data_IF_707654838275
#
_entry.id   IF_707654838275
#
_cell.length_a   1.000
_cell.length_b   1.000
_cell.length_c   1.000
_cell.angle_alpha   90.00
_cell.angle_beta   90.00
_cell.angle_gamma   90.00
#
_symmetry.space_group_name_H-M   'P 1'
#
loop_
_entity.id
_entity.type
_entity.pdbx_description
1 polymer ?
#
# COMPACT_ATOMS: atom_id res chain seq x y z
N UNK A 1 -11.30 7.10 36.50
CA UNK A 1 -10.14 7.85 35.39
C UNK A 1 -9.53 7.32 35.42
N UNK A 2 -8.67 5.96 35.89
CA UNK A 2 -7.59 5.18 35.21
C UNK A 2 -7.83 4.56 34.25
N UNK A 3 -8.98 4.16 33.56
CA UNK A 3 -9.67 3.37 32.39
C UNK A 3 -9.61 4.44 31.63
N UNK A 4 -10.41 5.87 31.57
CA UNK A 4 -10.36 6.62 30.48
C UNK A 4 -8.69 7.36 29.69
N UNK A 5 -7.42 7.10 30.95
CA UNK A 5 -6.40 7.30 30.22
C UNK A 5 -5.91 6.25 29.91
N UNK A 6 -6.20 5.02 29.83
CA UNK A 6 -5.70 4.12 29.66
C UNK A 6 -6.26 3.77 27.77
N UNK A 7 -7.62 4.10 27.71
CA UNK A 7 -8.35 4.17 26.56
C UNK A 7 -7.62 5.17 25.54
N UNK A 8 -7.55 6.51 25.80
CA UNK A 8 -7.05 7.85 25.44
C UNK A 8 -5.83 7.20 24.44
N UNK A 9 -4.95 6.81 25.55
CA UNK A 9 -3.49 6.51 25.15
C UNK A 9 -3.61 4.94 24.19
N UNK A 10 -4.31 4.41 24.35
CA UNK A 10 -4.36 3.32 23.12
C UNK A 10 -5.05 3.33 21.81
N UNK A 11 -6.30 4.62 22.05
CA UNK A 11 -6.31 5.24 20.30
C UNK A 11 -5.28 5.86 19.75
N UNK A 12 -4.67 6.47 20.66
CA UNK A 12 -3.88 7.23 19.84
C UNK A 12 -2.64 6.96 19.45
N UNK A 13 -2.30 5.36 19.81
CA UNK A 13 -1.09 4.44 19.48
C UNK A 13 -1.42 3.33 18.28
N UNK A 14 -2.86 3.25 18.12
CA UNK A 14 -3.60 2.34 17.26
C UNK A 14 -3.48 3.24 15.49
N UNK A 15 -3.60 4.93 15.89
CA UNK A 15 -3.53 5.40 15.19
C UNK A 15 -2.16 5.33 14.17
N UNK A 16 -1.09 5.62 15.31
CA UNK A 16 0.30 5.62 14.43
C UNK A 16 1.03 4.62 14.06
N UNK A 17 0.76 4.80 12.92
CA UNK A 17 1.59 3.13 11.98
C UNK A 17 2.55 3.89 11.73
N UNK A 18 4.01 3.18 11.47
CA UNK A 18 5.16 3.45 10.56
C UNK A 18 4.93 3.19 9.84
N UNK A 19 4.33 2.38 9.14
CA UNK A 19 4.29 1.69 7.81
C UNK A 19 2.88 1.56 7.16
N UNK A 20 2.33 2.32 6.07
CA UNK A 20 1.32 1.85 4.84
C UNK A 20 1.73 1.23 3.89
N UNK A 21 1.29 -0.11 3.52
CA UNK A 21 1.27 -0.52 2.09
C UNK A 21 -0.12 -0.41 1.56
N UNK A 22 0.15 -0.38 0.24
CA UNK A 22 -1.35 -0.04 -0.43
C UNK A 22 -0.94 -1.22 -1.62
N UNK A 23 -2.15 -1.83 -2.04
CA UNK A 23 -2.66 -2.54 -3.13
C UNK A 23 -4.13 -1.76 -3.70
N UNK A 24 -3.65 -1.57 -5.11
CA UNK A 24 -4.57 -1.05 -6.07
C UNK A 24 -4.90 -1.89 -7.20
N UNK A 25 -5.78 -2.28 -7.75
CA UNK A 25 -6.32 -2.68 -9.24
C UNK A 25 -6.98 -1.51 -10.06
N UNK A 26 -6.96 -1.10 -11.03
CA UNK A 26 -7.36 -0.82 -11.96
C UNK A 26 -8.06 0.79 -10.80
N UNK A 27 -9.20 1.07 -11.37
CA UNK A 27 -9.50 2.54 -10.43
C UNK A 27 -9.58 2.09 -9.05
N UNK A 28 -8.97 1.17 -8.38
CA UNK A 28 -9.01 1.05 -7.05
C UNK A 28 -7.90 2.08 -6.36
N UNK A 29 -7.18 3.03 -7.33
CA UNK A 29 -5.70 3.92 -7.52
C UNK A 29 -6.59 4.55 -6.34
N UNK A 30 -7.76 5.51 -6.92
CA UNK A 30 -8.22 6.72 -7.30
C UNK A 30 -8.73 7.02 -5.38
N UNK A 31 -9.41 6.10 -4.40
CA UNK A 31 -9.29 6.74 -3.22
C UNK A 31 -7.29 6.52 -2.41
N UNK A 32 -6.49 5.39 -3.04
CA UNK A 32 -5.45 5.39 -2.72
C UNK A 32 -4.63 6.48 -2.86
N UNK A 33 -4.91 7.11 -4.05
CA UNK A 33 -4.06 8.46 -4.55
C UNK A 33 -4.35 9.50 -3.45
N UNK A 34 -5.55 9.53 -2.81
CA UNK A 34 -5.97 10.76 -2.36
C UNK A 34 -5.34 10.66 -0.41
N UNK A 35 -5.39 9.30 0.30
CA UNK A 35 -5.08 9.04 1.15
C UNK A 35 -3.65 9.13 1.23
N UNK A 36 -2.23 9.21 0.18
CA UNK A 36 -0.99 9.24 -0.29
C UNK A 36 -0.94 10.59 0.26
N UNK A 37 -1.59 11.73 -0.92
CA UNK A 37 -1.46 13.39 -0.37
C UNK A 37 -1.78 13.87 0.87
N UNK A 38 -3.23 13.18 1.62
CA UNK A 38 -3.54 13.91 2.71
C UNK A 38 -1.91 13.34 3.35
N UNK A 39 -1.68 12.07 3.67
CA UNK A 39 -0.66 11.63 4.20
C UNK A 39 0.73 12.87 4.50
N UNK A 40 1.18 13.17 3.08
CA UNK A 40 2.09 13.52 2.30
C UNK A 40 2.27 14.93 3.14
N UNK A 41 1.21 15.61 3.43
CA UNK A 41 0.76 17.02 3.27
C UNK A 41 0.96 17.34 5.07
N UNK A 42 0.52 16.52 5.77
CA UNK A 42 0.33 16.65 7.13
C UNK A 42 1.48 16.14 7.84
N UNK A 43 2.83 15.98 7.11
CA UNK A 43 4.31 15.91 7.58
C UNK A 43 4.63 17.07 8.76
N UNK A 44 4.63 18.40 7.83
CA UNK A 44 5.12 19.28 9.04
C UNK A 44 4.07 19.75 9.82
N UNK A 45 2.84 19.13 10.75
CA UNK A 45 2.42 19.14 11.91
C UNK A 45 2.99 18.27 12.90
N UNK A 46 3.95 18.01 13.21
CA UNK A 46 4.37 17.26 14.33
C UNK A 46 3.94 15.88 14.14
N UNK A 47 3.46 15.09 12.98
CA UNK A 47 2.73 14.58 13.12
C UNK A 47 3.04 12.81 13.05
N UNK A 48 1.59 12.41 12.72
CA UNK A 48 1.48 11.03 12.74
C UNK A 48 1.47 9.93 11.79
N UNK A 49 2.20 10.91 10.50
CA UNK A 49 2.37 10.13 9.34
C UNK A 49 2.88 9.30 8.66
N UNK A 50 3.12 8.49 8.44
CA UNK A 50 3.61 7.42 8.39
C UNK A 50 5.05 7.53 7.46
N UNK A 51 6.23 7.06 8.61
CA UNK A 51 7.45 6.78 8.13
C UNK A 51 7.79 6.53 6.52
N UNK A 52 6.90 5.58 6.26
CA UNK A 52 7.17 4.72 4.76
C UNK A 52 6.00 4.73 4.00
N UNK A 53 5.85 4.71 2.59
CA UNK A 53 3.94 4.28 2.21
C UNK A 53 4.65 3.63 0.73
N UNK A 54 4.35 2.45 0.56
CA UNK A 54 4.54 1.32 -0.21
C UNK A 54 3.55 1.14 -1.37
N UNK A 55 3.33 1.39 -2.15
CA UNK A 55 2.41 1.30 -3.02
C UNK A 55 2.34 -0.02 -4.25
N UNK A 56 1.44 -0.93 -4.37
CA UNK A 56 1.60 -1.89 -5.08
C UNK A 56 0.67 -2.27 -6.11
N UNK A 57 0.89 -1.78 -7.53
CA UNK A 57 -0.39 -1.07 -8.46
C UNK A 57 -0.73 -2.03 -9.45
N UNK A 58 -1.61 -2.90 -9.81
CA UNK A 58 -1.81 -3.39 -10.43
C UNK A 58 -2.91 -2.98 -11.91
N UNK A 59 -2.63 -3.77 -12.72
CA UNK A 59 -3.39 -2.55 -13.94
C UNK A 59 -3.32 -3.88 -15.39
N UNK A 60 -4.14 -4.21 -16.08
CA UNK A 60 -4.08 -5.04 -17.21
C UNK A 60 -2.76 -4.76 -18.34
N UNK A 61 -2.70 -3.29 -18.60
CA UNK A 61 -1.72 -3.02 -19.91
C UNK A 61 -1.00 -1.45 -19.26
N UNK A 62 0.47 -1.12 -19.54
CA UNK A 62 0.67 0.18 -19.30
C UNK A 62 -0.33 1.49 -19.29
N UNK A 63 -1.05 1.08 -20.22
CA UNK A 63 -1.60 2.23 -20.89
C UNK A 63 -2.71 2.44 -20.08
N UNK A 64 -3.04 1.72 -18.87
CA UNK A 64 -4.46 1.85 -18.30
C UNK A 64 -4.41 2.20 -16.87
N UNK A 65 -2.72 2.06 -16.51
CA UNK A 65 -2.05 3.10 -15.17
C UNK A 65 -2.56 4.27 -15.16
N UNK A 66 -3.36 4.06 -14.39
CA UNK A 66 -4.23 5.71 -14.15
C UNK A 66 -3.58 6.70 -12.76
N UNK A 67 -3.05 7.88 -13.17
CA UNK A 67 -2.17 8.67 -12.08
C UNK A 67 -0.64 8.50 -11.82
N UNK A 68 -0.15 7.66 -13.28
CA UNK A 68 1.36 7.00 -13.22
C UNK A 68 1.91 8.21 -12.73
N UNK A 69 1.83 9.50 -13.34
CA UNK A 69 2.85 10.70 -13.45
C UNK A 69 2.66 10.99 -11.78
N UNK A 70 1.55 11.29 -11.63
CA UNK A 70 1.48 11.86 -9.76
C UNK A 70 2.17 10.89 -8.95
N UNK A 71 1.76 9.54 -8.99
CA UNK A 71 2.53 8.97 -8.04
C UNK A 71 3.90 8.47 -8.28
N UNK A 72 4.52 8.43 -9.10
CA UNK A 72 6.15 8.47 -9.84
C UNK A 72 6.31 10.30 -8.97
N UNK A 73 5.79 10.89 -9.39
CA UNK A 73 5.91 12.11 -8.84
C UNK A 73 6.16 11.93 -7.39
N UNK A 74 5.59 11.60 -6.74
CA UNK A 74 5.78 11.18 -5.12
C UNK A 74 6.28 10.49 -4.89
N UNK A 75 7.02 9.64 -5.18
CA UNK A 75 8.76 8.91 -5.22
C UNK A 75 9.46 9.52 -5.37
N UNK A 76 9.93 10.39 -6.47
CA UNK A 76 11.21 11.44 -6.83
C UNK A 76 10.76 12.46 -5.90
N UNK A 77 9.81 12.96 -5.38
CA UNK A 77 9.51 14.01 -4.03
C UNK A 77 9.94 13.70 -2.42
N UNK A 78 9.74 12.41 -2.41
CA UNK A 78 9.84 11.85 -1.26
C UNK A 78 10.71 10.55 -1.38
N UNK A 79 11.97 10.93 -1.51
CA UNK A 79 13.02 9.45 -1.62
C UNK A 79 12.98 8.83 -0.33
N UNK A 80 13.00 7.66 -0.34
CA UNK A 80 12.89 6.61 0.94
C UNK A 80 11.47 6.77 1.62
N UNK A 81 11.40 7.34 0.86
CA UNK A 81 9.61 7.60 2.07
C UNK A 81 8.29 6.87 1.19
N UNK A 82 8.32 7.23 -0.08
CA UNK A 82 7.08 6.59 -0.76
C UNK A 82 7.97 5.75 -1.80
N UNK A 83 7.46 4.56 -1.94
CA UNK A 83 7.53 3.89 -3.15
C UNK A 83 6.72 3.16 -3.67
N UNK A 84 6.48 3.41 -5.32
CA UNK A 84 5.90 3.04 -5.94
C UNK A 84 6.00 1.38 -6.96
N UNK A 85 5.33 0.50 -6.49
CA UNK A 85 5.86 -0.35 -7.65
C UNK A 85 4.64 -0.86 -8.64
N UNK A 86 4.68 -1.33 -9.97
CA UNK A 86 3.17 -1.78 -11.16
C UNK A 86 3.63 -3.39 -11.19
N UNK A 87 2.68 -3.67 -11.60
CA UNK A 87 2.32 -4.47 -12.62
C UNK A 87 1.73 -4.69 -13.71
N UNK A 88 1.38 -5.07 -14.36
CA UNK A 88 0.73 -5.53 -15.34
C UNK A 88 0.40 -6.98 -16.18
N UNK A 89 -0.30 -6.81 -16.74
CA UNK A 89 -1.19 -8.94 -17.07
C UNK A 89 -0.24 -8.54 -18.44
N UNK A 90 -0.24 -8.19 -19.18
CA UNK A 90 0.81 -7.61 -20.20
C UNK A 90 1.80 -6.74 -20.82
N UNK A 91 2.62 -6.48 -20.92
CA UNK A 91 3.47 -5.63 -20.86
C UNK A 91 4.02 -5.17 -22.67
N UNK A 92 3.61 -4.10 -22.91
CA UNK A 92 3.86 -4.23 -24.85
C UNK A 92 5.04 -3.57 -25.28
N UNK A 93 5.91 -3.26 -24.23
CA UNK A 93 7.11 -3.06 -24.51
C UNK A 93 7.82 -3.64 -23.28
N UNK A 94 8.39 -4.60 -23.41
CA UNK A 94 8.98 -5.54 -22.51
C UNK A 94 10.68 -5.05 -22.10
N UNK A 95 10.97 -4.50 -23.01
CA UNK A 95 12.07 -4.24 -22.76
C UNK A 95 12.69 -3.01 -22.05
N UNK A 96 11.61 -1.92 -22.30
CA UNK A 96 11.12 -0.84 -21.43
C UNK A 96 10.32 -0.68 -19.93
N UNK A 97 9.39 -1.97 -19.42
CA UNK A 97 9.12 -1.54 -18.44
C UNK A 97 10.27 -2.65 -17.40
N UNK A 98 10.20 -2.10 -16.79
CA UNK A 98 10.91 -2.41 -15.43
C UNK A 98 10.38 -3.31 -14.14
N UNK A 99 9.15 -3.00 -14.15
CA UNK A 99 8.68 -3.84 -13.10
C UNK A 99 7.69 -4.85 -13.70
N UNK A 100 7.06 -5.36 -12.61
CA UNK A 100 6.84 -7.10 -12.93
C UNK A 100 5.15 -7.25 -13.98
N UNK A 101 5.32 -8.10 -14.25
CA UNK A 101 4.48 -8.87 -15.49
C UNK A 101 3.61 -9.94 -15.01
N UNK A 102 2.49 -9.78 -14.93
CA UNK A 102 1.39 -10.68 -14.58
C UNK A 102 0.29 -10.44 -13.05
N UNK A 103 -0.57 -11.09 -12.30
CA UNK A 103 -1.26 -10.99 -11.48
C UNK A 103 -0.34 -10.68 -10.33
N UNK A 104 -0.87 -10.01 -9.43
CA UNK A 104 -0.05 -9.37 -8.19
C UNK A 104 0.04 -11.09 -6.85
N UNK A 105 1.28 -11.57 -6.55
CA UNK A 105 2.16 -12.67 -6.08
C UNK A 105 2.34 -12.30 -4.61
N UNK A 106 2.18 -13.39 -3.77
CA UNK A 106 2.71 -13.49 -2.67
C UNK A 106 4.47 -13.06 -2.72
N UNK A 107 4.88 -12.95 -3.65
CA UNK A 107 6.53 -12.46 -3.52
C UNK A 107 6.91 -10.92 -4.09
N UNK A 108 5.65 -10.45 -4.25
CA UNK A 108 5.40 -9.20 -4.48
C UNK A 108 4.99 -8.37 -3.27
N UNK A 109 4.24 -8.79 -3.09
CA UNK A 109 3.97 -8.08 -1.64
C UNK A 109 4.89 -8.18 -0.80
N UNK A 110 5.39 -9.04 -0.76
CA UNK A 110 6.81 -9.51 0.39
C UNK A 110 7.76 -8.88 0.26
N UNK A 111 8.13 -8.72 -1.05
CA UNK A 111 8.81 -7.54 -1.35
C UNK A 111 8.75 -6.11 -1.32
N UNK A 112 7.46 -5.34 -2.10
CA UNK A 112 7.26 -4.04 -1.59
C UNK A 112 6.90 -3.57 -0.84
N UNK A 113 5.58 -4.42 0.15
CA UNK A 113 5.34 -3.78 1.21
C UNK A 113 5.04 -4.64 2.30
N UNK A 114 4.81 -4.25 3.33
CA UNK A 114 5.00 -4.41 5.12
C UNK A 114 4.52 -5.79 5.12
N UNK A 115 5.32 -6.48 6.21
CA UNK A 115 4.48 -7.88 6.14
C UNK A 115 5.12 -8.10 7.93
N UNK A 116 4.27 -9.04 8.73
CA UNK A 116 4.99 -9.35 9.49
C UNK A 116 6.22 -9.25 10.04
N UNK A 117 7.27 -10.13 9.11
CA UNK A 117 8.43 -10.57 8.99
C UNK A 117 9.33 -9.29 9.35
N UNK A 118 8.86 -7.98 8.57
CA UNK A 118 9.60 -7.04 8.47
C UNK A 118 9.31 -6.35 9.22
N UNK A 119 8.10 -6.18 9.61
CA UNK A 119 7.43 -4.42 9.75
C UNK A 119 6.82 -4.64 11.32
N UNK A 120 6.98 -6.43 11.96
CA UNK A 120 6.03 -5.98 12.74
C UNK A 120 4.71 -5.98 12.80
N UNK A 121 3.97 -5.13 13.87
CA UNK A 121 3.10 -5.02 14.35
C UNK A 121 2.46 -3.50 14.05
N UNK A 122 3.70 -2.61 13.49
CA UNK A 122 3.25 -1.02 13.29
C UNK A 122 2.63 -1.00 11.96
N UNK A 123 1.94 -1.74 11.04
CA UNK A 123 1.69 -1.23 9.51
C UNK A 123 0.22 -1.40 9.61
N UNK A 124 -0.24 -0.86 8.42
CA UNK A 124 -1.18 -0.97 7.72
C UNK A 124 -1.33 -1.11 6.33
N UNK A 125 -2.24 -2.19 5.79
CA UNK A 125 -2.28 -2.20 4.23
C UNK A 125 -3.34 -1.63 3.75
N UNK A 126 -3.89 -1.02 3.22
CA UNK A 126 -5.23 -0.47 2.24
C UNK A 126 -5.53 -1.21 1.23
N UNK A 127 -6.25 -1.88 0.71
CA UNK A 127 -6.55 -2.43 -0.59
C UNK A 127 -7.92 -1.90 -1.13
N UNK A 128 -7.86 -1.66 -2.31
CA UNK A 128 -9.00 -1.44 -3.36
C UNK A 128 -8.77 -2.06 -4.61
N UNK A 129 -9.73 -2.76 -5.37
CA UNK A 129 -9.80 -3.21 -6.55
C UNK A 129 -10.59 -4.17 -6.73
N UNK A 130 -10.65 -5.00 -7.77
CA UNK A 130 -12.08 -5.98 -8.39
C UNK A 130 -12.02 -7.22 -7.72
N UNK A 131 -12.92 -7.68 -7.24
CA UNK A 131 -12.89 -8.75 -6.31
C UNK A 131 -12.35 -10.27 -6.79
N UNK A 132 -12.12 -10.06 -8.09
CA UNK A 132 -11.17 -11.71 -8.02
C UNK A 132 -9.62 -11.24 -7.78
N UNK A 133 -9.39 -10.35 -8.08
CA UNK A 133 -7.97 -9.79 -7.53
C UNK A 133 -8.04 -10.46 -5.87
N UNK A 134 -8.54 -9.85 -5.34
CA UNK A 134 -8.86 -10.26 -3.62
C UNK A 134 -9.13 -11.51 -3.31
N UNK A 135 -10.00 -12.29 -3.99
CA UNK A 135 -9.95 -13.73 -4.19
C UNK A 135 -8.89 -14.89 -4.27
N UNK A 136 -8.54 -13.99 -5.52
CA UNK A 136 -7.50 -15.79 -6.24
C UNK A 136 -5.98 -15.11 -5.90
N UNK A 137 -5.96 -13.59 -5.57
CA UNK A 137 -4.51 -13.23 -5.63
C UNK A 137 -3.94 -12.40 -4.21
N UNK A 138 -4.91 -11.81 -3.90
CA UNK A 138 -4.50 -11.06 -2.49
C UNK A 138 -4.61 -12.07 -1.03
N UNK A 139 -6.10 -12.39 -0.79
CA UNK A 139 -6.38 -13.06 0.41
C UNK A 139 -5.15 -13.75 0.63
N UNK A 140 -5.01 -15.41 -1.18
CA UNK A 140 -4.25 -16.04 -0.01
C UNK A 140 -3.03 -16.15 -0.16
N UNK A 141 -2.42 -14.79 -0.51
CA UNK A 141 -0.67 -14.17 -0.40
C UNK A 141 -0.75 -13.49 1.21
N UNK A 142 -2.25 -12.96 1.47
CA UNK A 142 -1.78 -12.56 2.95
C UNK A 142 -1.88 -13.68 3.93
N UNK A 143 -2.45 -14.14 3.53
CA UNK A 143 -2.81 -16.17 4.94
C UNK A 143 -1.06 -16.84 4.58
N UNK A 144 -0.56 -16.89 3.42
CA UNK A 144 1.35 -17.47 3.38
C UNK A 144 1.59 -16.05 4.01
N UNK A 145 1.33 -15.05 3.81
CA UNK A 145 2.79 -13.66 4.91
C UNK A 145 2.00 -13.66 6.22
N UNK A 146 1.25 -14.62 6.61
CA UNK A 146 0.19 -14.64 8.06
C UNK A 146 -0.07 -12.85 8.33
N UNK A 147 -0.56 -12.39 7.27
CA UNK A 147 -0.92 -10.80 7.63
C UNK A 147 -2.39 -10.93 8.09
N UNK A 148 -2.62 -10.78 9.28
CA UNK A 148 -3.75 -10.55 10.31
C UNK A 148 -5.07 -9.78 9.27
N UNK A 149 -6.22 -10.21 9.65
CA UNK A 149 -7.31 -9.05 8.94
C UNK A 149 -7.05 -7.54 10.03
N UNK A 150 -6.36 -7.46 11.13
CA UNK A 150 -6.08 -6.10 12.10
C UNK A 150 -5.41 -5.55 11.20
N UNK A 151 -4.37 -5.78 10.11
CA UNK A 151 -3.83 -4.70 9.00
C UNK A 151 -4.32 -4.22 8.22
N UNK A 152 -5.36 -5.18 7.81
CA UNK A 152 -6.02 -4.61 6.61
C UNK A 152 -7.20 -4.24 6.30
N UNK A 153 -7.54 -3.03 5.69
CA UNK A 153 -8.63 -2.39 5.41
C UNK A 153 -8.99 -2.67 3.93
N UNK A 154 -10.11 -2.75 3.42
CA UNK A 154 -10.55 -3.14 2.12
C UNK A 154 -11.68 -2.12 2.00
N UNK A 155 -11.44 -1.78 0.64
CA UNK A 155 -13.04 -0.97 -0.18
C UNK A 155 -13.58 -1.75 -1.02
#
# INVERSE_FOLDING_TARGET
MKKLKSQGGGVERRDARDEVGMIAGGSGITPMWQIVREMLRETGAGGQSPKKISILYANKSEEDILCRDTLDNFEKQFPGRVKVWYTVDAASKKKEWKYDVGFITKEMIEKHLPTPAKSGDRFQILVCGPPPMMKFAVNPAFEKLEIGKEHVLTW
#
